data_IF_600383171577
#
_entry.id   IF_600383171577
#
_cell.length_a   1.000
_cell.length_b   1.000
_cell.length_c   1.000
_cell.angle_alpha   90.00
_cell.angle_beta   90.00
_cell.angle_gamma   90.00
#
_symmetry.space_group_name_H-M   'P 1'
#
loop_
_entity.id
_entity.type
_entity.pdbx_description
1 polymer ?
#
# COMPACT_ATOMS: atom_id res chain seq x y z
N UNK A 1 34.64 6.84 -60.86
CA UNK A 1 33.56 7.28 -60.58
C UNK A 1 33.68 6.25 -59.40
N UNK A 2 33.86 6.69 -58.35
CA UNK A 2 33.75 6.17 -57.05
C UNK A 2 32.96 6.72 -56.15
N UNK A 3 31.61 5.75 -55.63
CA UNK A 3 30.57 6.18 -54.51
C UNK A 3 30.66 6.24 -53.49
N UNK A 4 31.12 6.85 -52.27
CA UNK A 4 31.02 6.77 -51.28
C UNK A 4 29.95 6.42 -50.64
N UNK A 5 29.23 5.37 -50.11
CA UNK A 5 28.43 5.27 -48.69
C UNK A 5 28.75 5.82 -47.55
N UNK A 6 27.45 6.72 -46.81
CA UNK A 6 28.15 7.43 -45.53
C UNK A 6 27.27 6.22 -44.94
N UNK A 7 27.92 5.74 -43.85
CA UNK A 7 27.20 4.74 -43.18
C UNK A 7 26.66 5.82 -41.75
N UNK A 8 25.49 6.39 -41.35
CA UNK A 8 25.17 7.00 -40.39
C UNK A 8 24.81 5.87 -38.86
N UNK A 9 25.71 5.99 -38.17
CA UNK A 9 24.76 5.52 -37.11
C UNK A 9 23.38 5.91 -36.20
N UNK A 10 22.47 5.23 -36.95
CA UNK A 10 21.54 5.51 -36.12
C UNK A 10 21.67 5.18 -34.49
N UNK A 11 21.91 5.74 -33.70
CA UNK A 11 21.95 5.49 -31.92
C UNK A 11 21.14 6.49 -31.40
N UNK A 12 19.90 5.85 -31.90
CA UNK A 12 18.39 6.69 -30.95
C UNK A 12 18.95 6.62 -29.33
N UNK A 13 19.67 7.74 -28.78
CA UNK A 13 19.28 7.67 -27.53
C UNK A 13 18.06 7.88 -27.31
N UNK A 14 17.28 7.00 -26.79
CA UNK A 14 16.00 6.84 -25.81
C UNK A 14 16.04 8.10 -24.90
N UNK A 15 15.68 9.13 -24.54
CA UNK A 15 15.83 10.01 -23.52
C UNK A 15 14.55 9.51 -22.41
N UNK A 16 15.17 9.16 -20.85
CA UNK A 16 14.83 8.85 -20.04
C UNK A 16 13.49 10.22 -19.56
N UNK A 17 13.52 10.83 -20.40
CA UNK A 17 12.95 11.52 -20.17
C UNK A 17 11.39 11.71 -20.63
N UNK A 18 11.14 10.31 -21.49
CA UNK A 18 9.94 10.20 -22.24
C UNK A 18 8.58 9.41 -22.15
N UNK A 19 9.08 8.84 -20.52
CA UNK A 19 8.03 7.80 -19.89
C UNK A 19 7.16 8.83 -19.75
N UNK A 20 5.62 8.76 -19.81
CA UNK A 20 4.73 9.96 -19.05
C UNK A 20 4.69 9.23 -17.98
N UNK A 21 4.68 9.63 -16.89
CA UNK A 21 4.16 9.28 -15.40
C UNK A 21 2.72 8.88 -15.45
N UNK A 22 2.62 7.91 -15.60
CA UNK A 22 1.09 7.90 -15.64
C UNK A 22 0.80 8.69 -14.45
N UNK A 23 0.10 9.80 -14.34
CA UNK A 23 -0.46 10.42 -13.22
C UNK A 23 -1.86 9.58 -13.25
N UNK A 24 -1.90 8.59 -12.15
CA UNK A 24 -3.41 8.48 -11.90
C UNK A 24 -3.46 9.30 -10.92
N UNK A 25 -4.92 9.94 -11.49
CA UNK A 25 -5.83 10.96 -10.98
C UNK A 25 -5.93 10.53 -9.44
N UNK A 26 -5.49 10.93 -8.07
CA UNK A 26 -5.69 10.76 -7.18
C UNK A 26 -6.82 11.31 -7.01
N UNK A 27 -8.04 10.97 -7.22
CA UNK A 27 -9.51 11.37 -7.06
C UNK A 27 -9.44 11.12 -5.62
N UNK A 28 -9.51 12.12 -4.98
CA UNK A 28 -10.04 12.02 -3.37
C UNK A 28 -11.48 11.39 -3.31
N UNK A 29 -12.37 11.71 -4.35
CA UNK A 29 -13.63 10.70 -4.54
C UNK A 29 -13.58 9.49 -5.04
N UNK A 30 -12.43 8.96 -5.43
CA UNK A 30 -12.59 7.54 -5.68
C UNK A 30 -12.05 7.12 -4.33
N UNK A 31 -11.77 7.61 -2.82
CA UNK A 31 -12.25 6.87 -1.70
C UNK A 31 -12.95 5.56 -1.94
N UNK A 32 -12.70 4.63 -2.07
CA UNK A 32 -13.46 3.29 -2.49
C UNK A 32 -14.82 3.44 -1.76
N UNK A 33 -15.86 3.47 -2.37
CA UNK A 33 -17.13 3.09 -1.68
C UNK A 33 -17.23 2.42 -0.64
N UNK A 34 -17.53 2.10 0.63
CA UNK A 34 -18.12 1.10 1.67
C UNK A 34 -18.15 -0.45 0.63
N UNK A 35 -17.02 -0.77 0.77
CA UNK A 35 -17.25 -2.34 -0.18
C UNK A 35 -18.12 -2.78 0.77
N UNK A 36 -19.01 -3.94 0.15
CA UNK A 36 -19.82 -4.98 1.13
C UNK A 36 -19.12 -5.82 2.04
N UNK A 37 -19.69 -6.08 3.37
CA UNK A 37 -19.36 -6.68 4.00
C UNK A 37 -18.00 -7.41 4.17
N UNK A 38 -17.26 -7.16 4.81
CA UNK A 38 -16.06 -8.27 4.64
C UNK A 38 -16.28 -9.74 4.86
N UNK A 39 -16.47 -10.63 4.12
CA UNK A 39 -16.88 -12.50 4.54
C UNK A 39 -15.60 -13.05 4.73
N UNK A 40 -15.67 -13.93 5.31
CA UNK A 40 -14.64 -15.19 5.04
C UNK A 40 -13.73 -15.13 3.36
N UNK A 41 -14.77 -15.37 2.74
CA UNK A 41 -14.59 -15.24 1.27
C UNK A 41 -14.03 -14.11 0.54
N UNK A 42 -13.75 -13.18 1.17
CA UNK A 42 -13.64 -12.10 0.81
C UNK A 42 -12.52 -10.80 1.48
N UNK A 43 -11.43 -11.90 1.96
CA UNK A 43 -10.29 -11.16 2.17
C UNK A 43 -9.60 -10.51 1.77
N UNK A 44 -9.22 -9.24 1.18
CA UNK A 44 -8.17 -8.14 0.57
C UNK A 44 -6.86 -8.86 0.45
N UNK A 45 -6.96 -8.88 -1.21
CA UNK A 45 -5.35 -9.66 -1.94
C UNK A 45 -4.50 -8.99 -1.49
N UNK A 46 -4.49 -7.81 -1.27
CA UNK A 46 -3.73 -6.77 -0.72
C UNK A 46 -3.08 -6.27 0.66
N UNK A 47 -2.09 -7.01 1.60
CA UNK A 47 -2.48 -6.24 2.97
C UNK A 47 -1.45 -5.89 3.45
N UNK A 48 -0.82 -4.84 4.38
CA UNK A 48 -0.27 -4.16 5.16
C UNK A 48 0.28 -4.54 6.12
N UNK A 49 1.81 -5.24 5.42
CA UNK A 49 2.35 -6.16 6.96
C UNK A 49 3.27 -4.75 7.71
N UNK A 50 3.11 -5.41 9.10
CA UNK A 50 3.11 -4.47 10.25
C UNK A 50 5.07 -4.99 10.86
N UNK A 51 6.07 -5.97 10.51
CA UNK A 51 6.79 -6.74 10.51
C UNK A 51 7.46 -5.71 10.39
N UNK A 52 8.72 -5.44 11.81
CA UNK A 52 9.96 -4.15 11.35
C UNK A 52 9.52 -3.23 11.14
N UNK A 53 8.10 -2.39 11.40
CA UNK A 53 7.88 -1.30 11.44
C UNK A 53 8.38 -0.69 12.82
N UNK A 54 9.28 0.48 12.72
CA UNK A 54 9.94 1.35 14.03
C UNK A 54 8.58 1.85 14.64
N UNK A 55 9.05 1.48 15.61
CA UNK A 55 7.75 1.50 17.17
C UNK A 55 7.17 3.43 16.85
N UNK A 56 8.45 4.09 16.56
CA UNK A 56 8.06 5.52 16.50
C UNK A 56 7.09 5.67 15.95
N UNK A 57 6.86 5.48 14.37
CA UNK A 57 6.07 5.53 13.54
C UNK A 57 5.47 4.86 12.92
N UNK A 58 4.86 3.64 13.67
CA UNK A 58 4.08 2.25 13.61
C UNK A 58 2.23 3.14 13.59
N UNK A 59 2.01 3.79 14.51
CA UNK A 59 1.20 3.86 14.38
C UNK A 59 0.42 5.07 13.20
N UNK A 60 0.98 5.94 12.69
CA UNK A 60 1.32 7.22 12.12
C UNK A 60 1.34 6.02 10.47
N UNK A 61 2.32 5.04 9.82
CA UNK A 61 1.87 4.16 9.19
C UNK A 61 0.96 3.47 8.78
N UNK A 62 0.20 2.68 10.07
CA UNK A 62 -0.91 1.76 9.85
C UNK A 62 -1.81 3.33 9.41
N UNK A 63 -2.28 3.57 10.72
CA UNK A 63 -3.33 4.58 9.81
C UNK A 63 -3.06 5.37 8.49
N UNK A 64 -1.92 5.77 7.85
CA UNK A 64 -1.76 6.36 6.58
C UNK A 64 -1.47 4.92 5.74
N UNK A 65 -1.72 3.92 5.60
CA UNK A 65 -2.23 2.25 5.51
C UNK A 65 -3.62 2.38 4.44
N UNK A 66 -4.44 2.81 5.51
CA UNK A 66 -6.10 2.94 5.53
C UNK A 66 -6.31 4.09 4.73
N UNK A 67 -5.75 4.96 5.20
CA UNK A 67 -6.02 6.11 4.47
C UNK A 67 -5.88 6.05 2.93
N UNK A 68 -4.79 5.44 2.60
CA UNK A 68 -4.49 4.92 1.01
C UNK A 68 -5.24 3.93 0.40
N UNK A 69 -6.16 3.59 1.25
CA UNK A 69 -7.14 2.46 0.66
C UNK A 69 -6.61 0.33 1.17
N UNK A 70 -5.26 0.32 1.69
CA UNK A 70 -5.34 -0.65 2.04
C UNK A 70 -6.55 -1.27 3.48
N UNK A 71 -6.76 -2.54 3.29
CA UNK A 71 -8.07 -2.83 3.89
C UNK A 71 -7.95 -3.97 4.81
N UNK A 72 -6.58 -4.62 4.51
CA UNK A 72 -5.94 -5.83 5.44
C UNK A 72 -4.68 -4.84 6.01
N UNK A 73 -4.92 -5.81 7.02
CA UNK A 73 -3.64 -5.22 8.03
C UNK A 73 -2.78 -6.74 8.66
N UNK A 74 -1.99 -7.05 8.62
CA UNK A 74 -1.40 -8.28 8.75
C UNK A 74 -0.01 -8.25 9.99
N UNK A 75 -0.31 -8.66 11.37
CA UNK A 75 0.15 -8.50 12.54
C UNK A 75 0.62 -9.52 13.37
N UNK A 76 1.50 -9.88 14.07
CA UNK A 76 1.61 -10.36 14.83
C UNK A 76 1.95 -10.32 16.46
N UNK A 77 1.75 -10.90 17.46
CA UNK A 77 2.05 -10.86 18.74
C UNK A 77 3.73 -10.85 18.69
N UNK A 78 4.60 -11.81 18.12
CA UNK A 78 5.84 -11.31 17.94
C UNK A 78 6.66 -10.48 17.25
N UNK A 79 5.96 -9.53 16.77
CA UNK A 79 6.55 -7.98 16.28
C UNK A 79 6.72 -7.11 17.36
N UNK A 80 6.11 -7.12 18.33
CA UNK A 80 5.37 -6.35 19.75
C UNK A 80 5.51 -5.15 19.97
N UNK A 81 4.42 -4.95 18.59
CA UNK A 81 3.92 -3.94 17.76
C UNK A 81 2.62 -3.46 17.66
N UNK A 82 1.80 -4.80 18.12
CA UNK A 82 0.44 -4.65 17.85
C UNK A 82 -0.55 -3.46 18.95
N UNK A 83 -0.34 -2.78 19.74
CA UNK A 83 -0.58 -1.60 20.60
C UNK A 83 -1.13 -0.56 19.44
N UNK A 84 0.87 -0.34 18.63
CA UNK A 84 0.59 0.47 17.89
C UNK A 84 -0.16 0.65 16.61
N UNK A 85 0.04 -0.63 16.53
CA UNK A 85 -1.02 -1.15 15.29
C UNK A 85 -2.23 -0.50 15.73
N UNK A 86 -2.90 -1.10 16.69
CA UNK A 86 -4.53 -0.79 17.24
C UNK A 86 -4.73 0.27 17.54
N UNK A 87 -4.03 1.51 17.33
CA UNK A 87 -3.88 2.97 17.54
C UNK A 87 -4.23 3.47 16.10
N UNK A 88 -3.09 2.80 15.31
CA UNK A 88 -3.01 3.37 13.80
C UNK A 88 -3.57 3.08 13.08
N UNK A 89 -4.85 1.88 13.44
CA UNK A 89 -6.11 1.10 12.55
C UNK A 89 -7.17 2.36 13.03
N UNK A 90 -7.47 2.26 14.61
CA UNK A 90 -8.56 3.27 15.25
C UNK A 90 -8.63 4.98 14.25
N UNK A 91 -7.13 5.69 14.19
CA UNK A 91 -6.99 7.00 13.73
C UNK A 91 -7.32 7.01 12.62
N UNK A 92 -6.71 5.22 11.80
CA UNK A 92 -6.98 5.51 10.31
C UNK A 92 -8.61 5.36 9.83
N UNK A 93 -9.38 4.88 10.86
CA UNK A 93 -10.66 4.67 10.50
C UNK A 93 -11.38 6.10 10.70
N UNK A 94 -10.76 6.84 12.06
CA UNK A 94 -11.01 8.21 12.24
C UNK A 94 -11.42 9.07 11.15
N UNK A 95 -10.28 9.09 10.35
CA UNK A 95 -9.55 10.08 9.23
C UNK A 95 -10.26 9.68 7.87
N UNK A 96 -10.95 8.28 8.22
CA UNK A 96 -11.45 8.01 6.40
C UNK A 96 -13.24 7.44 7.05
N UNK A 97 -13.56 7.91 7.76
CA UNK A 97 -14.88 7.53 8.14
C UNK A 97 -15.39 6.01 7.75
N UNK A 98 -14.89 5.13 8.14
CA UNK A 98 -14.84 3.69 7.69
C UNK A 98 -15.19 2.89 9.19
N UNK A 99 -15.52 1.90 9.58
CA UNK A 99 -16.27 1.19 10.29
C UNK A 99 -15.31 0.28 10.11
N UNK A 100 -15.12 -0.53 11.76
CA UNK A 100 -14.44 -1.51 12.36
C UNK A 100 -14.46 -3.25 10.97
N UNK A 101 -16.04 -3.14 10.39
CA UNK A 101 -16.18 -3.94 9.78
C UNK A 101 -15.36 -3.92 8.16
N UNK A 102 -14.89 -2.77 7.66
CA UNK A 102 -14.07 -2.21 6.67
C UNK A 102 -12.65 -2.80 6.19
N UNK A 103 -12.16 -3.16 7.51
CA UNK A 103 -10.87 -3.49 7.58
C UNK A 103 -10.46 -5.07 8.63
N UNK A 104 -10.05 -5.67 7.15
CA UNK A 104 -9.63 -7.30 8.08
C UNK A 104 -8.04 -6.85 8.36
N UNK A 105 -8.46 -7.63 9.89
CA UNK A 105 -6.93 -7.94 10.79
C UNK A 105 -6.64 -9.34 10.65
N UNK A 106 -5.29 -9.63 10.41
CA UNK A 106 -4.79 -11.19 10.73
C UNK A 106 -3.71 -10.67 11.77
N UNK A 107 -3.76 -11.79 12.73
CA UNK A 107 -2.75 -11.75 13.68
C UNK A 107 -2.15 -13.20 14.29
N UNK A 108 -1.22 -13.18 14.39
CA UNK A 108 -0.21 -14.64 14.90
C UNK A 108 -0.01 -14.72 16.08
N UNK A 109 -0.41 -15.43 16.56
CA UNK A 109 0.02 -16.39 17.73
C UNK A 109 1.91 -16.94 17.72
N UNK A 110 2.43 -16.50 18.69
CA UNK A 110 3.84 -17.38 18.86
C UNK A 110 3.46 -18.74 19.26
N UNK A 111 4.53 -19.35 19.36
CA UNK A 111 5.21 -20.61 19.82
C UNK A 111 5.58 -20.61 20.92
N UNK A 112 5.14 -19.58 21.91
CA UNK A 112 6.23 -19.71 23.57
C UNK A 112 5.36 -18.54 24.59
N UNK A 113 4.27 -18.75 23.91
CA UNK A 113 2.89 -18.46 24.41
C UNK A 113 2.06 -19.29 25.64
#
# INVERSE_FOLDING_TARGET
MKSVFSLLPLAALVSSQDVPAAQIPLNPSTVLAPSAPLTLDSIPLLGFGTWNLDRSNATEAVSLAIQTGFRHIDCADAYKNEELVGKGIADGLAKTGLSREDIWVTSKLWNDQ
#
